data_IF_438360648649
#
_entry.id   IF_438360648649
#
_cell.length_a   1.000
_cell.length_b   1.000
_cell.length_c   1.000
_cell.angle_alpha   90.00
_cell.angle_beta   90.00
_cell.angle_gamma   90.00
#
_symmetry.space_group_name_H-M   'P 1'
#
loop_
_entity.id
_entity.type
_entity.pdbx_description
1 polymer ?
#
# COMPACT_ATOMS: atom_id res chain seq x y z
N UNK A 1 -4.89 26.91 -3.71
CA UNK A 1 -5.25 26.15 -2.79
C UNK A 1 -5.37 24.67 -2.83
N UNK A 2 -5.60 23.95 -3.86
CA UNK A 2 -5.20 22.25 -4.17
C UNK A 2 -4.38 21.55 -3.24
N UNK A 3 -3.28 21.97 -3.39
CA UNK A 3 -1.71 21.50 -2.83
C UNK A 3 -2.00 20.86 -1.68
N UNK A 4 -2.50 22.03 -0.74
CA UNK A 4 -2.50 21.38 0.80
C UNK A 4 -3.33 20.07 0.94
N UNK A 5 -4.82 20.65 0.37
CA UNK A 5 -5.22 19.51 0.73
C UNK A 5 -5.01 17.47 -0.15
N UNK A 6 -3.67 18.04 -1.14
CA UNK A 6 -3.36 16.64 -1.29
C UNK A 6 -2.37 16.01 -0.35
N UNK A 7 -1.98 16.49 0.29
CA UNK A 7 -0.83 16.17 1.11
C UNK A 7 -1.32 15.66 2.12
N UNK A 8 -2.60 16.39 2.98
CA UNK A 8 -3.41 15.83 4.03
C UNK A 8 -3.65 14.69 4.02
N UNK A 9 -4.19 14.22 2.73
CA UNK A 9 -4.73 13.01 1.82
C UNK A 9 -3.70 11.50 2.28
N UNK A 10 -2.19 12.07 1.99
CA UNK A 10 -1.49 11.33 1.87
C UNK A 10 -0.98 10.68 3.22
N UNK A 11 -0.52 11.53 4.12
CA UNK A 11 -0.73 11.61 5.47
C UNK A 11 -1.45 10.57 6.21
N UNK A 12 -2.79 11.04 5.90
CA UNK A 12 -3.92 10.53 6.63
C UNK A 12 -3.91 8.72 6.50
N UNK A 13 -3.54 8.18 4.68
CA UNK A 13 -3.36 7.29 4.35
C UNK A 13 -2.14 6.45 4.65
N UNK A 14 -1.07 7.22 5.03
CA UNK A 14 0.28 6.75 5.19
C UNK A 14 -0.15 5.98 7.11
N UNK A 15 -0.90 7.03 7.52
CA UNK A 15 -1.17 6.83 8.98
C UNK A 15 -1.90 5.45 9.28
N UNK A 16 -2.82 5.39 8.35
CA UNK A 16 -4.00 4.27 8.10
C UNK A 16 -3.22 2.86 7.88
N UNK A 17 -2.40 2.83 6.79
CA UNK A 17 -1.73 1.63 7.05
C UNK A 17 -0.73 1.67 7.75
N UNK A 18 -0.63 2.28 8.82
CA UNK A 18 0.23 2.11 10.36
C UNK A 18 1.63 2.61 9.96
N UNK A 19 2.10 2.75 9.03
CA UNK A 19 3.32 3.91 8.49
C UNK A 19 3.69 4.87 8.09
N UNK A 20 3.55 5.99 9.69
CA UNK A 20 3.92 6.86 9.00
C UNK A 20 5.35 7.62 8.22
N UNK A 21 6.19 6.82 8.49
CA UNK A 21 7.21 6.80 7.81
C UNK A 21 7.10 6.59 6.43
N UNK A 22 6.38 6.42 5.66
CA UNK A 22 6.40 6.33 4.52
C UNK A 22 6.08 7.69 3.83
N UNK A 23 5.65 8.59 4.38
CA UNK A 23 6.02 10.34 4.11
C UNK A 23 7.16 11.23 3.68
N UNK A 24 8.42 10.44 4.15
CA UNK A 24 9.44 10.87 3.72
C UNK A 24 9.94 10.78 2.23
N UNK A 25 9.21 8.89 1.63
CA UNK A 25 9.62 8.93 0.94
C UNK A 25 9.33 9.83 -0.20
N UNK A 26 9.79 9.85 -1.76
CA UNK A 26 9.22 10.28 -2.88
C UNK A 26 7.57 10.47 -3.03
N UNK A 27 7.05 11.07 -3.38
CA UNK A 27 5.53 10.88 -3.95
C UNK A 27 5.56 10.76 -5.38
N UNK A 28 6.12 10.71 -6.17
CA UNK A 28 5.96 10.26 -7.61
C UNK A 28 7.16 9.68 -7.98
N UNK A 29 7.29 8.86 -9.06
CA UNK A 29 8.43 7.88 -10.00
C UNK A 29 9.71 8.90 -10.01
N UNK A 30 9.12 9.65 -10.54
CA UNK A 30 10.33 10.42 -11.26
C UNK A 30 11.37 11.07 -10.08
N UNK A 31 10.30 11.79 -9.25
CA UNK A 31 10.74 12.11 -7.73
C UNK A 31 11.79 11.02 -7.16
N UNK A 32 11.74 10.00 -7.07
CA UNK A 32 12.76 8.56 -7.11
C UNK A 32 13.37 8.29 -7.11
N UNK A 33 13.65 8.11 -8.53
CA UNK A 33 14.36 8.33 -9.63
C UNK A 33 15.51 9.37 -9.34
N UNK A 34 15.13 10.23 -8.99
CA UNK A 34 15.95 11.42 -8.85
C UNK A 34 16.73 11.65 -7.00
N UNK A 35 16.20 11.06 -6.52
CA UNK A 35 16.17 10.74 -4.97
C UNK A 35 17.24 9.31 -5.00
N UNK A 36 17.06 8.36 -5.75
CA UNK A 36 17.92 7.17 -5.82
C UNK A 36 16.83 6.23 -5.21
N UNK A 37 15.95 6.50 -4.88
CA UNK A 37 15.35 5.64 -3.72
C UNK A 37 14.37 4.47 -4.75
N UNK A 38 14.57 3.33 -4.83
CA UNK A 38 13.97 1.92 -5.21
C UNK A 38 12.66 2.04 -5.10
N UNK A 39 11.62 3.14 -4.12
CA UNK A 39 10.56 3.13 -3.85
C UNK A 39 10.08 4.42 -3.48
N UNK A 40 8.64 4.61 -4.01
CA UNK A 40 8.03 6.05 -3.63
C UNK A 40 6.56 5.58 -2.87
N UNK A 41 6.21 6.76 -1.91
CA UNK A 41 4.47 6.28 -1.45
C UNK A 41 3.88 7.89 -2.06
N UNK A 42 2.84 7.27 -3.11
CA UNK A 42 1.76 8.31 -3.90
C UNK A 42 0.75 8.43 -2.81
N UNK A 43 0.61 7.77 -1.64
CA UNK A 43 -0.41 7.89 -1.22
C UNK A 43 -1.91 7.06 -1.76
N UNK A 44 -1.75 6.50 -3.03
CA UNK A 44 -3.09 6.28 -3.75
C UNK A 44 -2.77 4.72 -3.90
N UNK A 45 -4.36 4.71 -3.38
CA UNK A 45 -4.68 2.88 -3.17
C UNK A 45 -4.56 2.23 -4.21
N UNK A 46 -3.84 0.68 -4.41
CA UNK A 46 -3.80 -0.01 -5.47
C UNK A 46 -4.94 -0.39 -5.89
N UNK A 47 -4.87 -1.09 -7.19
CA UNK A 47 -6.09 -1.95 -7.56
C UNK A 47 -6.31 -3.15 -6.46
N UNK A 48 -5.83 -3.46 -5.77
CA UNK A 48 -5.91 -4.85 -4.85
C UNK A 48 -6.46 -4.05 -3.23
N UNK A 49 -6.72 -2.88 -3.19
CA UNK A 49 -6.72 -1.78 -2.17
C UNK A 49 -5.71 -2.08 -0.87
N UNK A 50 -4.65 -2.37 -1.44
CA UNK A 50 -3.97 -1.89 -0.24
C UNK A 50 -3.35 -0.33 -0.64
N UNK A 51 -3.16 -0.13 0.95
CA UNK A 51 -1.81 1.26 0.84
C UNK A 51 -0.53 1.50 1.06
N UNK A 52 0.25 0.90 0.38
CA UNK A 52 1.47 0.43 0.32
C UNK A 52 2.51 1.11 -0.46
N UNK A 53 4.09 1.44 -0.24
CA UNK A 53 5.03 1.81 -0.92
C UNK A 53 4.94 1.08 -2.29
N UNK A 54 5.08 1.65 -3.78
CA UNK A 54 5.31 1.41 -4.88
C UNK A 54 6.99 1.46 -5.12
N UNK A 55 7.49 0.18 -5.41
CA UNK A 55 8.21 -0.09 -7.06
C UNK A 55 8.69 1.01 -8.07
N UNK A 56 10.22 1.46 -8.14
CA UNK A 56 10.02 2.77 -8.99
C UNK A 56 10.20 2.07 -10.59
N UNK A 57 10.68 0.67 -10.62
CA UNK A 57 10.61 -0.46 -11.79
C UNK A 57 9.31 -1.40 -11.45
N UNK A 58 8.52 -1.25 -12.87
CA UNK A 58 7.47 -1.85 -12.89
C UNK A 58 5.97 -1.27 -12.22
N UNK A 59 6.35 -0.41 -11.23
CA UNK A 59 5.33 0.70 -10.45
C UNK A 59 4.17 -0.60 -10.16
N UNK A 60 4.65 -1.50 -9.39
CA UNK A 60 4.04 -2.69 -8.52
C UNK A 60 3.82 -1.93 -7.07
N UNK A 61 2.41 -2.46 -6.48
CA UNK A 61 2.38 -2.12 -5.23
C UNK A 61 3.44 -3.25 -4.24
N UNK A 62 4.07 -2.57 -3.27
CA UNK A 62 4.84 -4.26 -2.79
C UNK A 62 4.08 -5.00 -1.92
N UNK A 63 3.00 -4.97 -1.88
CA UNK A 63 2.24 -5.60 -1.25
C UNK A 63 1.43 -7.32 -2.74
N UNK A 64 1.49 -6.21 -3.22
CA UNK A 64 0.88 -7.04 -4.41
C UNK A 64 2.18 -7.57 -5.36
N UNK A 65 3.08 -7.70 -4.94
CA UNK A 65 4.44 -8.03 -5.57
C UNK A 65 5.13 -9.52 -4.60
N UNK A 66 4.24 -9.07 -3.41
CA UNK A 66 4.65 -9.89 -2.07
C UNK A 66 4.21 -10.91 -2.36
N UNK A 67 5.03 -12.41 -3.08
CA UNK A 67 4.09 -13.95 -3.10
C UNK A 67 3.29 -14.02 -1.89
N UNK A 68 3.45 -13.92 -0.54
CA UNK A 68 2.42 -14.14 0.08
C UNK A 68 1.36 -12.77 0.31
N UNK A 69 0.38 -12.97 -0.93
CA UNK A 69 -0.66 -12.86 -1.43
C UNK A 69 -1.44 -13.99 -0.56
N UNK A 70 -2.02 -13.41 0.64
CA UNK A 70 -3.11 -13.83 1.50
C UNK A 70 -4.26 -14.21 0.36
N UNK A 71 -4.06 -15.24 -0.23
CA UNK A 71 -5.45 -16.08 -0.52
C UNK A 71 -6.61 -15.38 0.54
N UNK A 72 -7.26 -14.66 0.56
CA UNK A 72 -8.61 -14.50 1.42
C UNK A 72 -9.09 -15.58 1.82
N UNK A 73 -9.22 -15.93 3.25
CA UNK A 73 -9.59 -17.70 3.36
C UNK A 73 -10.88 -17.92 2.38
N UNK A 74 -10.49 -18.83 1.91
CA UNK A 74 -12.01 -19.50 0.76
C UNK A 74 -13.06 -19.33 1.64
N UNK A 75 -14.42 -19.16 1.22
CA UNK A 75 -15.34 -20.12 2.32
C UNK A 75 -15.02 -21.02 2.24
N UNK A 76 -14.66 -21.93 1.83
CA UNK A 76 -14.26 -23.03 2.71
C UNK A 76 -13.26 -22.85 4.24
N UNK A 77 -12.56 -22.34 3.66
CA UNK A 77 -11.73 -21.98 4.98
C UNK A 77 -12.55 -21.34 6.36
N UNK A 78 -13.28 -20.13 5.81
CA UNK A 78 -14.17 -19.60 7.13
C UNK A 78 -15.22 -20.78 7.50
N UNK A 79 -15.64 -21.49 6.73
CA UNK A 79 -16.76 -22.31 7.23
C UNK A 79 -15.94 -23.75 8.31
N UNK A 80 -14.76 -23.86 7.68
CA UNK A 80 -14.26 -25.05 8.44
C UNK A 80 -13.66 -24.54 9.92
N UNK A 81 -13.93 -23.13 9.94
CA UNK A 81 -13.27 -22.20 11.78
C UNK A 81 -14.68 -22.33 12.21
N UNK A 82 -15.93 -21.95 11.17
CA UNK A 82 -17.35 -21.51 12.20
C UNK A 82 -17.50 -23.64 12.47
N UNK A 83 -17.62 -24.34 11.77
CA UNK A 83 -17.87 -25.64 11.91
C UNK A 83 -17.24 -26.50 13.41
N UNK A 84 -15.87 -25.62 13.87
CA UNK A 84 -15.30 -26.68 15.04
C UNK A 84 -15.57 -25.67 16.09
N UNK A 85 -16.59 -24.74 16.29
CA UNK A 85 -16.68 -23.93 17.74
C UNK A 85 -18.38 -24.26 17.87
N UNK A 86 -18.96 -25.43 17.25
CA UNK A 86 -19.83 -26.27 17.59
C UNK A 86 -19.99 -27.26 18.43
#
# INVERSE_FOLDING_TARGET
MAEHHKEGQRKRRANLAGHPEWMEYPRTRPRALKAGTDYFFSGRMCKNRHYNLRKVVGSRCVECESETQDISPTLASFMRDWLSEV
#
